data_IF_650986819349
#
_entry.id   IF_650986819349
#
_cell.length_a   1.000
_cell.length_b   1.000
_cell.length_c   1.000
_cell.angle_alpha   90.00
_cell.angle_beta   90.00
_cell.angle_gamma   90.00
#
_symmetry.space_group_name_H-M   'P 1'
#
loop_
_entity.id
_entity.type
_entity.pdbx_description
1 polymer ?
#
# COMPACT_ATOMS: atom_id res chain seq x y z
N UNK A 1 4.90 19.32 2.06
CA UNK A 1 5.06 18.20 0.84
C UNK A 1 4.42 19.10 -0.17
N UNK A 2 3.32 20.08 -0.70
CA UNK A 2 2.80 20.30 -1.70
C UNK A 2 3.65 21.89 -1.82
N UNK A 3 3.96 22.68 -0.81
CA UNK A 3 5.03 23.76 -1.04
C UNK A 3 6.51 23.62 -1.44
N UNK A 4 7.19 22.58 -1.07
CA UNK A 4 8.60 21.92 -1.94
C UNK A 4 8.13 21.67 -2.93
N UNK A 5 7.04 20.86 -3.95
CA UNK A 5 6.51 20.72 -4.65
C UNK A 5 6.62 21.76 -5.63
N UNK A 6 5.89 22.50 -5.29
CA UNK A 6 5.79 24.06 -6.23
C UNK A 6 6.80 24.65 -6.19
N UNK A 7 7.45 24.89 -5.10
CA UNK A 7 8.99 25.57 -4.65
C UNK A 7 9.98 25.06 -5.93
N UNK A 8 10.06 23.65 -5.69
CA UNK A 8 11.03 23.03 -6.99
C UNK A 8 10.25 22.74 -8.18
N UNK A 9 9.01 23.02 -8.78
CA UNK A 9 8.47 23.35 -10.19
C UNK A 9 8.66 24.95 -10.42
N UNK A 10 8.51 25.57 -9.33
CA UNK A 10 9.03 27.08 -9.68
C UNK A 10 10.81 26.92 -10.19
N UNK A 11 11.59 26.12 -9.28
CA UNK A 11 12.79 26.72 -9.35
C UNK A 11 13.23 25.99 -11.02
N UNK A 12 13.09 24.74 -11.18
CA UNK A 12 13.27 24.28 -12.62
C UNK A 12 12.21 24.63 -13.83
N UNK A 13 11.29 25.21 -13.84
CA UNK A 13 10.37 26.37 -14.59
C UNK A 13 11.20 27.70 -14.63
N UNK A 14 12.64 28.08 -14.04
CA UNK A 14 12.75 29.51 -13.96
C UNK A 14 11.80 30.48 -13.87
N UNK A 15 10.84 30.05 -13.02
CA UNK A 15 9.80 31.12 -12.40
C UNK A 15 10.26 32.25 -11.52
N UNK A 16 10.16 33.23 -11.60
CA UNK A 16 10.65 34.38 -10.74
C UNK A 16 8.97 34.75 -10.00
N UNK A 17 9.48 35.04 -8.90
CA UNK A 17 8.46 35.48 -7.75
C UNK A 17 8.26 36.95 -7.81
N UNK A 18 6.73 36.93 -8.57
CA UNK A 18 6.41 38.99 -8.86
C UNK A 18 6.17 39.48 -7.43
N UNK A 19 6.50 38.84 -6.46
CA UNK A 19 5.80 39.76 -4.77
C UNK A 19 6.83 38.42 -4.01
N UNK A 20 7.92 39.29 -3.34
CA UNK A 20 8.45 38.38 -2.40
C UNK A 20 7.92 37.72 -1.25
N UNK A 21 6.71 38.32 -0.95
CA UNK A 21 5.71 37.59 0.38
C UNK A 21 5.31 36.06 -0.30
N UNK A 22 4.93 36.70 -1.42
CA UNK A 22 3.78 35.68 -1.93
C UNK A 22 5.19 34.44 -2.94
N UNK A 23 6.43 34.45 -2.89
CA UNK A 23 6.86 33.51 -3.27
C UNK A 23 6.43 32.79 -4.88
N UNK A 24 6.54 31.81 -4.91
CA UNK A 24 6.22 31.08 -6.50
C UNK A 24 4.48 30.85 -6.44
N UNK A 25 4.48 30.69 -5.57
CA UNK A 25 2.86 29.69 -5.35
C UNK A 25 1.73 30.59 -5.43
N UNK A 26 1.76 32.27 -6.31
CA UNK A 26 0.69 32.83 -6.76
C UNK A 26 0.81 32.91 -8.37
N UNK A 27 2.21 31.66 -9.01
CA UNK A 27 2.29 32.09 -10.44
C UNK A 27 1.41 31.15 -11.09
N UNK A 28 0.70 31.76 -11.94
CA UNK A 28 -0.51 30.93 -12.56
C UNK A 28 -0.12 29.73 -13.25
N UNK A 29 1.23 29.72 -13.55
CA UNK A 29 1.97 28.42 -14.29
C UNK A 29 2.09 27.06 -13.60
N UNK A 30 2.21 27.44 -11.97
CA UNK A 30 2.29 26.60 -10.95
C UNK A 30 1.24 26.16 -10.45
N UNK A 31 -0.13 26.74 -11.02
CA UNK A 31 -1.37 26.38 -10.95
C UNK A 31 -1.76 24.86 -10.97
N UNK A 32 -2.31 24.29 -10.22
CA UNK A 32 -2.72 22.79 -10.21
C UNK A 32 -4.20 22.58 -10.05
N UNK A 33 -4.85 22.94 -11.57
CA UNK A 33 -6.16 23.34 -11.93
C UNK A 33 -6.66 22.03 -11.72
N UNK A 34 -7.66 21.32 -11.51
CA UNK A 34 -8.64 19.87 -11.64
C UNK A 34 -9.20 20.11 -12.95
N UNK A 35 -9.51 20.75 -13.29
CA UNK A 35 -10.32 21.23 -14.16
C UNK A 35 -9.41 20.74 -15.83
N UNK A 36 -8.66 20.56 -15.51
CA UNK A 36 -7.55 20.44 -16.45
C UNK A 36 -7.54 18.61 -16.83
N UNK A 37 -7.84 18.09 -17.57
CA UNK A 37 -7.75 16.66 -17.96
C UNK A 37 -6.43 15.97 -17.64
N UNK A 38 -5.27 16.29 -17.78
CA UNK A 38 -4.35 15.61 -17.58
C UNK A 38 -4.14 15.68 -15.77
N UNK A 39 -4.46 16.98 -15.13
CA UNK A 39 -4.15 16.59 -13.61
C UNK A 39 -5.15 15.80 -13.00
N UNK A 40 -6.83 15.84 -13.58
CA UNK A 40 -8.10 15.35 -13.71
C UNK A 40 -7.58 13.71 -13.40
N UNK A 41 -7.14 12.92 -14.68
CA UNK A 41 -6.48 11.66 -14.60
C UNK A 41 -5.23 11.68 -13.59
N UNK A 42 -4.69 12.14 -13.37
CA UNK A 42 -3.59 11.95 -12.22
C UNK A 42 -3.85 11.95 -11.04
N UNK A 43 -5.05 12.92 -10.83
CA UNK A 43 -6.06 12.69 -9.43
C UNK A 43 -6.67 11.07 -9.34
N UNK A 44 -7.57 11.32 -10.34
CA UNK A 44 -8.09 9.42 -10.42
C UNK A 44 -6.85 8.41 -10.21
N UNK A 45 -6.13 8.37 -10.92
CA UNK A 45 -4.71 7.56 -10.32
C UNK A 45 -4.39 7.57 -9.53
N UNK A 46 -4.29 8.90 -8.90
CA UNK A 46 -4.02 8.84 -8.16
C UNK A 46 -4.76 8.23 -6.07
N UNK A 47 -6.08 8.80 -6.85
CA UNK A 47 -7.14 8.27 -5.92
C UNK A 47 -7.44 6.67 -5.32
N UNK A 48 -6.67 5.54 -6.89
CA UNK A 48 -6.74 4.16 -6.61
C UNK A 48 -5.46 3.95 -6.07
N UNK A 49 -4.16 4.33 -5.79
CA UNK A 49 -3.83 3.23 -5.48
C UNK A 49 -3.34 3.01 -4.46
N UNK A 50 -3.78 4.25 -3.40
CA UNK A 50 -4.22 3.18 -1.55
C UNK A 50 -5.12 2.25 -1.95
N UNK A 51 -6.33 1.90 -2.40
CA UNK A 51 -7.15 0.63 -2.53
C UNK A 51 -6.22 -0.12 -3.21
N UNK A 52 -5.69 -0.06 -3.93
CA UNK A 52 -4.82 -1.40 -4.94
C UNK A 52 -3.79 -1.52 -4.10
N UNK A 53 -2.66 -0.86 -3.58
CA UNK A 53 -1.96 -1.21 -2.37
C UNK A 53 -2.34 -1.99 -1.06
N UNK A 54 -3.87 -1.81 -0.71
CA UNK A 54 -4.32 -2.55 0.32
C UNK A 54 -4.99 -3.66 -0.23
N UNK A 55 -5.71 -3.98 -1.81
CA UNK A 55 -6.13 -4.69 -1.97
C UNK A 55 -4.56 -6.25 -1.99
N UNK A 56 -3.66 -5.44 -2.54
CA UNK A 56 -2.48 -6.18 -2.65
C UNK A 56 -1.88 -7.12 -1.09
N UNK A 57 -1.86 -6.32 -0.15
CA UNK A 57 -1.48 -6.53 1.07
C UNK A 57 -2.43 -7.23 1.85
N UNK A 58 -3.91 -6.99 1.95
CA UNK A 58 -4.58 -7.50 2.40
C UNK A 58 -5.38 -9.27 2.13
N UNK A 59 -4.61 -9.71 -0.21
CA UNK A 59 -4.70 -10.56 -0.19
C UNK A 59 -3.64 -11.41 -0.26
N UNK A 60 -2.23 -10.75 0.01
CA UNK A 60 -0.98 -11.21 0.41
C UNK A 60 -1.51 -12.33 1.77
N UNK A 61 -1.54 -11.28 2.89
CA UNK A 61 -2.20 -11.89 4.17
C UNK A 61 -3.01 -13.08 4.29
N UNK A 62 -3.87 -13.02 3.71
CA UNK A 62 -4.93 -14.12 3.72
C UNK A 62 -4.51 -15.48 3.06
N UNK A 63 -3.67 -15.22 2.09
CA UNK A 63 -3.08 -16.17 1.38
C UNK A 63 -2.19 -16.96 2.51
N UNK A 64 -1.12 -16.26 2.79
CA UNK A 64 -0.44 -16.64 3.73
C UNK A 64 -0.51 -17.31 4.97
N UNK A 65 -1.88 -16.76 5.30
CA UNK A 65 -2.79 -17.34 6.90
C UNK A 65 -3.35 -18.67 6.12
N UNK A 66 -3.78 -19.14 5.16
CA UNK A 66 -4.69 -20.29 4.67
C UNK A 66 -3.07 -21.36 4.56
N UNK A 67 -2.33 -21.04 4.80
CA UNK A 67 -0.95 -21.81 4.50
C UNK A 67 -0.78 -22.08 6.33
N UNK A 68 -0.49 -20.87 6.70
CA UNK A 68 -0.21 -21.42 8.14
C UNK A 68 -1.56 -21.79 8.88
N UNK A 69 -2.64 -22.07 9.05
CA UNK A 69 -3.61 -22.69 8.91
C UNK A 69 -3.57 -24.49 8.53
N UNK A 70 -3.01 -24.76 7.21
CA UNK A 70 -2.61 -26.14 6.94
C UNK A 70 -1.62 -26.67 7.86
N UNK A 71 -0.73 -26.07 8.00
CA UNK A 71 0.68 -26.53 8.65
C UNK A 71 0.12 -26.47 10.13
N UNK A 72 -0.81 -25.51 10.87
CA UNK A 72 -0.94 -25.99 12.59
C UNK A 72 -1.90 -27.03 12.30
N UNK A 73 -2.60 -27.16 11.35
CA UNK A 73 -3.86 -28.75 11.17
C UNK A 73 -2.98 -29.74 10.95
N UNK A 74 -2.19 -29.70 10.21
CA UNK A 74 -0.85 -30.90 9.95
C UNK A 74 -0.70 -31.18 11.41
N UNK A 75 0.10 -30.49 12.28
CA UNK A 75 0.58 -30.33 13.30
C UNK A 75 0.00 -31.41 14.70
N UNK A 76 -1.53 -30.62 14.41
CA UNK A 76 -2.77 -31.12 15.22
C UNK A 76 -3.17 -31.89 14.92
N UNK A 77 -2.66 -33.10 13.75
CA UNK A 77 -3.79 -33.93 13.36
C UNK A 77 -3.81 -35.17 14.06
N UNK A 78 -2.58 -35.48 14.57
CA UNK A 78 -1.94 -36.65 15.65
C UNK A 78 -2.36 -36.68 17.04
N UNK A 79 -3.39 -35.46 16.88
CA UNK A 79 -4.01 -35.25 18.57
C UNK A 79 -3.03 -34.90 19.98
N UNK A 80 -1.56 -35.66 19.45
CA UNK A 80 -0.17 -35.27 20.45
C UNK A 80 0.05 -33.61 21.55
N UNK A 81 -0.14 -32.97 20.56
CA UNK A 81 0.09 -31.52 20.90
C UNK A 81 -1.69 -31.43 21.75
N UNK A 82 -2.27 -31.73 21.46
CA UNK A 82 -3.76 -31.25 22.03
C UNK A 82 -3.85 -31.98 23.71
N UNK A 83 -2.90 -32.97 23.84
CA UNK A 83 -2.67 -33.85 24.85
C UNK A 83 -1.84 -33.10 25.86
N UNK A 84 -0.82 -32.52 25.06
CA UNK A 84 0.07 -31.82 25.99
C UNK A 84 1.60 -32.89 25.85
N UNK A 85 1.53 -34.25 25.25
CA UNK A 85 2.80 -34.96 25.15
C UNK A 85 3.32 -34.66 23.92
N UNK A 86 3.46 -33.86 23.06
CA UNK A 86 4.21 -33.33 21.87
C UNK A 86 4.58 -31.75 22.08
N UNK A 87 5.36 -31.45 22.05
CA UNK A 87 5.55 -29.89 21.60
C UNK A 87 5.62 -29.50 20.14
N UNK A 88 4.60 -28.55 19.86
CA UNK A 88 4.53 -27.74 18.36
C UNK A 88 6.57 -27.19 17.88
N UNK A 89 6.16 -27.85 16.69
CA UNK A 89 7.06 -27.44 15.38
C UNK A 89 6.99 -26.18 15.14
N UNK A 90 7.34 -25.04 15.98
CA UNK A 90 7.37 -23.64 15.63
C UNK A 90 8.16 -23.37 14.09
N UNK A 91 8.75 -23.76 14.01
CA UNK A 91 10.08 -23.71 12.91
C UNK A 91 9.33 -23.33 11.28
N UNK A 92 8.27 -24.56 11.30
CA UNK A 92 7.76 -24.30 9.85
C UNK A 92 7.10 -23.21 9.71
N UNK A 93 6.26 -23.08 10.30
CA UNK A 93 5.13 -21.50 10.74
C UNK A 93 6.31 -20.16 10.46
N UNK A 94 7.34 -19.83 11.28
CA UNK A 94 8.36 -18.99 10.93
C UNK A 94 8.54 -19.31 9.80
N UNK A 95 8.66 -20.04 9.24
CA UNK A 95 10.07 -20.06 7.48
C UNK A 95 8.55 -19.88 6.71
N UNK A 96 7.53 -20.37 7.30
CA UNK A 96 6.42 -20.24 6.11
C UNK A 96 6.16 -18.47 6.02
N UNK A 97 5.70 -17.76 7.07
CA UNK A 97 5.47 -16.22 7.43
C UNK A 97 6.78 -15.21 7.10
N UNK A 98 8.26 -15.90 6.99
CA UNK A 98 9.10 -15.40 6.80
C UNK A 98 9.34 -15.16 4.99
N UNK A 99 9.45 -16.02 4.46
CA UNK A 99 9.62 -16.51 3.31
C UNK A 99 8.03 -15.70 2.47
N UNK A 100 6.96 -15.92 2.95
CA UNK A 100 5.84 -15.26 2.05
C UNK A 100 6.22 -13.46 2.28
N UNK A 101 6.90 -13.06 3.92
CA UNK A 101 6.58 -11.46 3.66
C UNK A 101 7.75 -10.92 3.08
N UNK A 102 8.69 -11.41 2.54
CA UNK A 102 9.63 -10.79 2.08
C UNK A 102 9.24 -11.08 0.03
N UNK A 103 8.60 -12.00 0.14
CA UNK A 103 8.12 -12.19 -1.37
C UNK A 103 6.80 -11.15 -1.63
N UNK A 104 5.92 -10.97 -0.79
CA UNK A 104 4.92 -10.47 -1.25
C UNK A 104 5.26 -8.84 -0.71
N UNK A 105 6.16 -8.23 -0.28
CA UNK A 105 6.47 -6.97 0.22
C UNK A 105 6.55 -6.27 -1.25
N UNK A 106 7.28 -7.07 -1.90
CA UNK A 106 8.00 -6.75 -3.60
C UNK A 106 7.27 -5.38 -4.10
N UNK A 107 5.95 -6.08 -4.42
CA UNK A 107 4.69 -5.68 -5.37
C UNK A 107 4.43 -4.49 -4.93
N UNK A 108 3.81 -4.16 -3.76
CA UNK A 108 3.64 -2.89 -2.89
C UNK A 108 4.80 -1.71 -3.08
N UNK A 109 6.04 -2.06 -2.72
CA UNK A 109 7.41 -1.38 -3.04
C UNK A 109 7.47 -1.05 -4.55
N UNK A 110 6.85 -1.88 -5.49
CA UNK A 110 7.16 -1.29 -6.69
C UNK A 110 6.83 -0.03 -6.91
N UNK A 111 5.24 -0.74 -6.66
CA UNK A 111 3.90 0.49 -6.83
C UNK A 111 3.87 1.45 -6.41
N UNK A 112 4.74 1.27 -5.27
CA UNK A 112 4.70 3.18 -4.17
C UNK A 112 6.37 3.95 -5.18
N UNK A 113 7.41 3.23 -5.88
CA UNK A 113 8.35 3.82 -6.67
C UNK A 113 7.52 4.13 -7.54
N UNK A 114 7.15 2.87 -8.53
CA UNK A 114 7.18 3.11 -9.82
C UNK A 114 5.81 4.32 -10.60
N UNK A 115 4.82 3.90 -9.64
CA UNK A 115 3.31 4.80 -10.06
C UNK A 115 4.17 6.29 -10.09
N UNK A 116 4.37 6.99 -9.15
CA UNK A 116 4.80 8.47 -9.62
C UNK A 116 5.58 8.85 -10.59
N UNK A 117 6.77 7.96 -10.99
CA UNK A 117 7.35 7.87 -12.45
C UNK A 117 6.60 7.90 -13.28
N UNK A 118 5.66 6.69 -13.45
CA UNK A 118 4.94 6.48 -14.80
C UNK A 118 3.84 7.69 -14.93
N UNK A 119 3.60 8.52 -13.67
CA UNK A 119 2.48 9.70 -13.68
C UNK A 119 3.33 10.94 -14.40
N UNK A 120 4.30 10.82 -13.58
CA UNK A 120 5.17 12.57 -13.82
C UNK A 120 5.93 12.16 -15.32
N UNK A 121 6.83 11.29 -15.63
CA UNK A 121 7.22 11.56 -17.11
C UNK A 121 5.83 10.72 -17.99
N UNK A 122 5.16 9.82 -17.71
CA UNK A 122 3.84 9.58 -18.98
C UNK A 122 3.11 10.53 -19.44
N UNK A 123 2.52 11.70 -18.01
CA UNK A 123 1.50 12.36 -18.10
C UNK A 123 2.32 14.08 -17.98
N UNK A 124 2.97 13.99 -16.98
CA UNK A 124 3.30 15.86 -16.66
C UNK A 124 3.15 15.92 -15.43
N UNK A 125 4.32 16.46 -15.08
CA UNK A 125 5.02 17.29 -13.54
C UNK A 125 3.25 17.25 -13.02
N UNK A 126 2.60 18.37 -13.34
CA UNK A 126 1.43 18.89 -12.95
C UNK A 126 0.20 18.25 -12.74
N UNK A 127 0.19 16.79 -13.58
CA UNK A 127 -0.27 15.34 -13.37
C UNK A 127 0.34 14.75 -12.12
N UNK A 128 1.21 14.90 -11.72
CA UNK A 128 1.94 14.12 -10.72
C UNK A 128 1.64 14.81 -9.35
N UNK A 129 1.25 16.34 -9.85
CA UNK A 129 0.67 16.92 -8.63
C UNK A 129 -0.61 16.89 -8.17
N UNK A 130 -1.66 16.58 -9.02
CA UNK A 130 -2.79 15.96 -8.48
C UNK A 130 -3.13 14.60 -8.33
N UNK A 131 -1.85 13.72 -8.61
CA UNK A 131 -2.01 12.54 -8.17
C UNK A 131 -1.24 12.44 -6.97
N UNK A 132 -0.86 13.35 -6.20
CA UNK A 132 0.05 13.27 -4.93
C UNK A 132 -1.15 13.64 -4.33
N UNK A 133 -2.08 14.52 -4.63
CA UNK A 133 -3.30 14.76 -3.83
C UNK A 133 -4.72 14.28 -3.46
N UNK A 134 -4.30 13.42 -4.25
CA UNK A 134 -4.92 11.85 -4.35
C UNK A 134 -4.96 11.39 -3.21
N UNK A 135 -3.57 10.78 -3.18
CA UNK A 135 -2.96 9.71 -2.75
C UNK A 135 -2.86 10.22 -1.16
N UNK A 136 -2.51 11.42 -0.95
CA UNK A 136 -2.87 11.98 0.23
C UNK A 136 -3.86 11.75 0.91
N UNK A 137 -4.99 12.03 0.21
CA UNK A 137 -6.58 13.05 0.94
C UNK A 137 -6.90 10.84 1.06
N UNK A 138 -6.95 10.27 -0.04
CA UNK A 138 -7.45 9.04 -0.03
C UNK A 138 -6.49 7.69 0.87
N UNK A 139 -4.93 7.78 0.54
CA UNK A 139 -4.19 6.89 1.65
C UNK A 139 -4.66 7.45 3.35
N UNK A 140 -4.54 8.69 3.59
CA UNK A 140 -4.92 9.11 4.83
C UNK A 140 -6.48 8.47 5.55
N UNK A 141 -7.51 8.76 4.63
CA UNK A 141 -8.82 8.19 4.87
C UNK A 141 -8.58 6.61 4.85
N UNK A 142 -8.40 6.40 4.27
CA UNK A 142 -8.14 4.60 4.09
C UNK A 142 -7.04 4.07 5.36
N UNK A 143 -6.24 4.85 5.28
CA UNK A 143 -5.20 4.26 6.81
C UNK A 143 -5.88 4.48 7.97
N UNK A 144 -6.99 5.39 8.17
CA UNK A 144 -7.36 5.74 9.42
C UNK A 144 -8.64 5.02 9.29
N UNK A 145 -9.73 4.28 8.26
CA UNK A 145 -10.47 3.59 8.15
C UNK A 145 -10.24 1.70 8.36
N UNK A 146 -8.96 1.86 8.07
CA UNK A 146 -8.83 0.20 8.09
C UNK A 146 -7.76 0.31 9.57
N UNK A 147 -7.12 0.70 10.21
CA UNK A 147 -6.78 0.87 11.35
C UNK A 147 -7.65 0.57 13.01
N UNK A 148 -9.06 1.62 12.03
CA UNK A 148 -9.86 1.99 13.43
C UNK A 148 -10.93 0.97 13.51
N UNK A 149 -11.56 0.47 12.02
CA UNK A 149 -12.00 -0.94 11.69
C UNK A 149 -11.47 -2.58 12.38
N UNK A 150 -10.22 -2.43 11.81
CA UNK A 150 -9.29 -3.47 12.80
C UNK A 150 -9.34 -3.64 14.11
N UNK A 151 -9.23 -1.98 14.27
CA UNK A 151 -9.26 -2.60 16.32
C UNK A 151 -10.23 -2.20 16.57
N UNK A 152 -11.28 -1.37 15.99
CA UNK A 152 -12.85 -1.39 17.04
C UNK A 152 -13.38 -3.55 17.04
N UNK A 153 -12.80 -4.24 15.50
CA UNK A 153 -13.21 -5.95 15.90
C UNK A 153 -12.28 -6.57 17.27
N UNK A 154 -10.97 -6.26 17.09
CA UNK A 154 -10.39 -7.08 17.76
C UNK A 154 -10.66 -6.29 19.55
N UNK A 155 -11.18 -5.40 19.50
CA UNK A 155 -11.72 -4.67 21.11
C UNK A 155 -12.95 -4.98 21.50
N UNK A 156 -13.63 -5.26 20.43
CA UNK A 156 -15.16 -6.10 20.39
C UNK A 156 -14.86 -7.34 20.98
N UNK A 157 -14.02 -8.42 20.19
CA UNK A 157 -13.61 -9.46 20.39
C UNK A 157 -13.12 -9.58 22.30
N UNK A 158 -12.57 -8.56 22.57
CA UNK A 158 -12.20 -8.94 24.04
C UNK A 158 -12.64 -8.44 24.94
N UNK A 159 -13.63 -7.06 24.77
CA UNK A 159 -14.82 -6.82 25.35
C UNK A 159 -15.65 -8.17 25.60
N UNK A 160 -15.88 -9.04 24.40
CA UNK A 160 -16.93 -10.25 25.37
C UNK A 160 -15.92 -11.31 25.69
N UNK A 161 -14.72 -11.56 25.84
CA UNK A 161 -13.80 -12.68 25.81
C UNK A 161 -13.92 -11.92 27.58
N UNK A 162 -14.08 -10.65 27.94
CA UNK A 162 -13.82 -10.69 30.00
C UNK A 162 -15.63 -10.58 30.60
N UNK A 163 -16.55 -11.45 29.70
CA UNK A 163 -17.33 -12.05 30.30
C UNK A 163 -18.71 -11.37 29.48
N UNK A 164 -19.03 -10.28 28.91
CA UNK A 164 -19.77 -9.45 28.62
C UNK A 164 -20.66 -10.31 27.36
N UNK A 165 -21.96 -10.64 27.15
CA UNK A 165 -22.09 -11.55 25.93
C UNK A 165 -22.17 -12.75 25.59
N UNK A 166 -21.79 -13.71 26.92
CA UNK A 166 -21.57 -14.70 27.44
C UNK A 166 -19.92 -15.18 27.12
N UNK A 167 -18.83 -14.32 27.31
CA UNK A 167 -17.69 -14.99 27.31
C UNK A 167 -17.00 -15.80 25.93
N UNK A 168 -16.07 -16.35 26.82
CA UNK A 168 -15.00 -17.43 25.51
C UNK A 168 -16.20 -18.86 25.51
N UNK A 169 -16.04 -19.17 24.56
CA UNK A 169 -16.89 -20.07 23.89
C UNK A 169 -18.14 -20.20 23.12
N UNK A 170 -18.56 -19.22 24.01
CA UNK A 170 -20.46 -18.33 23.41
C UNK A 170 -20.41 -18.42 21.89
N UNK A 171 -21.54 -18.17 21.53
CA UNK A 171 -21.78 -18.09 19.59
C UNK A 171 -21.02 -16.71 19.36
N UNK A 172 -21.22 -15.28 20.03
CA UNK A 172 -21.01 -14.02 19.96
C UNK A 172 -19.12 -13.82 19.84
N UNK A 173 -18.85 -14.87 20.84
CA UNK A 173 -16.81 -14.69 20.70
C UNK A 173 -16.80 -15.24 19.62
N UNK A 174 -17.16 -16.94 19.28
CA UNK A 174 -16.96 -16.82 17.61
C UNK A 174 -17.18 -16.22 16.30
N UNK A 175 -18.20 -15.31 16.58
CA UNK A 175 -18.63 -14.27 15.92
C UNK A 175 -17.38 -13.27 15.88
N UNK A 176 -17.23 -12.59 16.87
CA UNK A 176 -15.89 -11.65 17.13
C UNK A 176 -14.86 -12.45 17.07
N UNK A 177 -14.21 -13.61 17.02
CA UNK A 177 -13.11 -13.76 16.85
C UNK A 177 -12.95 -13.73 15.19
N UNK A 178 -14.14 -14.59 14.42
CA UNK A 178 -13.83 -14.30 13.26
C UNK A 178 -13.77 -12.89 12.19
N UNK A 179 -14.45 -12.11 12.95
CA UNK A 179 -14.42 -10.38 12.77
C UNK A 179 -13.38 -9.90 12.82
N UNK A 180 -12.31 -10.07 13.80
CA UNK A 180 -10.63 -9.95 14.58
C UNK A 180 -9.80 -10.19 13.50
N UNK A 181 -10.05 -11.77 13.06
CA UNK A 181 -9.31 -12.20 12.12
C UNK A 181 -9.69 -11.46 10.41
N UNK A 182 -10.80 -11.12 10.49
CA UNK A 182 -10.97 -10.25 8.80
C UNK A 182 -10.19 -8.51 9.73
N UNK A 183 -9.78 -8.21 10.51
CA UNK A 183 -9.56 -6.63 10.86
C UNK A 183 -7.83 -7.49 11.09
N UNK A 184 -7.40 -8.00 11.39
CA UNK A 184 -5.95 -8.52 11.60
C UNK A 184 -5.18 -7.46 10.37
N UNK A 185 -5.39 -8.28 9.44
CA UNK A 185 -4.61 -7.93 7.82
C UNK A 185 -5.17 -6.04 7.96
N UNK A 186 -6.19 -5.31 8.28
CA UNK A 186 -6.39 -4.00 8.19
C UNK A 186 -5.70 -3.30 9.30
N UNK A 187 -6.16 -3.74 10.06
CA UNK A 187 -4.75 -2.68 11.56
C UNK A 187 -3.49 -3.26 11.31
N UNK A 188 -2.62 -4.65 11.35
CA UNK A 188 -1.67 -5.05 11.23
C UNK A 188 -1.11 -4.62 10.34
N UNK A 189 -1.17 -4.63 8.98
CA UNK A 189 -0.37 -4.68 7.44
C UNK A 189 -1.36 -3.48 6.82
N UNK A 190 -2.46 -3.45 6.42
CA UNK A 190 -2.67 -2.55 5.15
C UNK A 190 -2.89 -0.84 5.65
N UNK A 191 -3.41 -0.85 7.04
CA UNK A 191 -4.03 0.64 7.63
C UNK A 191 -2.58 1.09 7.92
N UNK A 192 -1.55 0.57 8.59
CA UNK A 192 -0.66 1.37 9.01
C UNK A 192 0.33 1.55 7.51
N UNK A 193 0.64 0.53 6.73
CA UNK A 193 1.43 0.85 5.53
C UNK A 193 1.15 2.20 4.41
N UNK A 194 0.08 2.15 4.53
CA UNK A 194 -0.84 3.53 4.00
C UNK A 194 -0.04 4.42 4.12
N UNK A 195 0.74 4.82 5.72
CA UNK A 195 1.36 5.66 5.76
C UNK A 195 2.66 6.30 5.22
N UNK A 196 3.49 4.81 5.38
CA UNK A 196 5.02 5.36 4.47
C UNK A 196 4.57 4.87 3.09
N UNK A 197 3.97 4.15 2.47
CA UNK A 197 3.27 4.92 0.68
C UNK A 197 3.02 6.09 0.71
N UNK A 198 2.76 6.86 1.16
CA UNK A 198 2.31 7.81 0.73
C UNK A 198 3.54 8.87 0.88
N UNK A 199 4.37 8.73 1.51
CA UNK A 199 5.90 9.39 2.24
C UNK A 199 6.63 8.98 0.97
N UNK A 200 7.22 7.59 0.80
CA UNK A 200 7.49 7.55 -0.31
C UNK A 200 7.35 7.49 -1.69
N UNK A 201 5.96 7.82 -2.38
CA UNK A 201 5.58 8.39 -3.29
C UNK A 201 6.07 9.83 -3.27
N UNK A 202 5.84 10.40 -2.34
CA UNK A 202 6.08 12.02 -2.23
C UNK A 202 7.46 12.39 -2.35
N UNK A 203 8.31 11.51 -1.49
CA UNK A 203 9.73 11.31 -2.12
C UNK A 203 10.00 11.18 -3.37
N UNK A 204 9.57 10.00 -3.75
CA UNK A 204 10.23 9.84 -5.27
C UNK A 204 9.70 10.51 -6.15
N UNK A 205 8.66 11.41 -5.80
CA UNK A 205 8.11 12.37 -6.89
C UNK A 205 8.86 13.99 -6.58
N UNK A 206 9.24 14.20 -5.88
CA UNK A 206 10.40 15.30 -5.52
C UNK A 206 11.57 14.69 -6.06
N UNK A 207 12.30 13.79 -5.97
CA UNK A 207 13.34 13.41 -6.34
C UNK A 207 13.32 13.23 -7.95
N UNK A 208 12.23 13.03 -8.33
CA UNK A 208 12.06 12.94 -10.06
C UNK A 208 11.77 14.13 -10.29
N UNK A 209 11.06 14.85 -9.94
CA UNK A 209 10.47 16.41 -10.42
C UNK A 209 11.51 17.02 -11.58
N UNK A 210 12.86 17.19 -10.90
CA UNK A 210 13.30 18.25 -12.22
C UNK A 210 13.97 17.11 -13.46
N UNK A 211 14.06 16.04 -13.09
CA UNK A 211 14.27 14.69 -14.41
C UNK A 211 12.71 14.84 -15.34
N UNK A 212 11.87 15.02 -14.65
CA UNK A 212 10.49 15.35 -15.58
C UNK A 212 9.95 16.19 -16.37
N UNK A 213 10.96 17.80 -15.50
CA UNK A 213 10.64 19.09 -16.03
C UNK A 213 11.40 18.99 -17.57
N UNK A 214 12.62 18.85 -16.99
CA UNK A 214 14.28 18.86 -17.86
C UNK A 214 13.60 18.04 -19.26
N UNK A 215 12.78 16.98 -19.29
CA UNK A 215 12.69 16.02 -20.43
C UNK A 215 11.52 16.23 -20.49
N UNK A 216 10.78 17.55 -20.03
CA UNK A 216 9.75 17.32 -21.08
C UNK A 216 9.29 17.83 -22.10
N UNK A 217 10.00 18.46 -23.01
CA UNK A 217 10.12 18.75 -25.07
C UNK A 217 10.60 17.48 -25.36
N UNK A 218 11.19 16.69 -24.59
CA UNK A 218 11.57 15.15 -25.61
C UNK A 218 10.27 13.65 -25.31
N UNK A 219 9.50 14.00 -25.50
CA UNK A 219 8.40 12.86 -25.82
C UNK A 219 9.19 11.32 -25.75
N UNK A 220 10.04 11.50 -26.83
CA UNK A 220 10.18 10.74 -26.47
C UNK A 220 11.29 9.36 -26.01
N UNK A 221 12.12 10.22 -24.80
CA UNK A 221 12.85 10.02 -23.65
C UNK A 221 11.50 9.38 -22.44
N UNK A 222 10.78 10.62 -22.42
CA UNK A 222 9.89 10.63 -21.28
C UNK A 222 8.73 9.49 -21.76
N UNK A 223 8.37 9.16 -22.76
CA UNK A 223 7.62 8.08 -22.82
C UNK A 223 7.84 6.62 -22.37
N UNK A 224 9.21 6.62 -23.22
CA UNK A 224 10.60 5.59 -22.97
C UNK A 224 10.41 5.24 -21.59
N UNK A 225 10.92 6.06 -20.69
CA UNK A 225 10.86 5.76 -19.17
C UNK A 225 9.75 5.61 -18.67
N UNK A 226 8.45 6.10 -18.77
CA UNK A 226 7.22 5.24 -18.33
C UNK A 226 6.40 4.50 -18.51
N UNK A 227 7.03 4.16 -20.16
CA UNK A 227 6.18 2.89 -20.55
C UNK A 227 7.90 1.80 -19.93
N UNK A 228 8.31 1.54 -19.74
CA UNK A 228 9.73 0.54 -19.19
C UNK A 228 9.37 0.42 -17.92
N UNK A 229 8.60 1.90 -16.77
CA UNK A 229 8.22 1.62 -15.83
C UNK A 229 6.81 0.97 -15.51
N UNK A 230 6.12 1.19 -16.09
CA UNK A 230 4.83 0.57 -16.43
C UNK A 230 4.90 -0.88 -16.54
N UNK A 231 5.85 -1.56 -17.94
CA UNK A 231 5.76 -2.64 -18.24
C UNK A 231 6.63 -3.31 -16.53
N UNK A 232 7.22 -3.00 -16.09
CA UNK A 232 7.89 -3.50 -14.43
C UNK A 232 6.88 -3.12 -13.66
N UNK A 233 5.81 -2.70 -13.50
CA UNK A 233 5.20 -2.59 -12.58
C UNK A 233 3.88 -3.38 -13.07
N UNK A 234 3.44 -3.47 -14.33
CA UNK A 234 2.52 -4.43 -14.61
C UNK A 234 2.65 -5.46 -14.81
N UNK A 235 4.42 -6.16 -14.78
CA UNK A 235 4.87 -7.46 -14.82
C UNK A 235 4.67 -8.03 -12.75
N UNK A 236 4.84 -7.23 -12.31
CA UNK A 236 4.87 -7.42 -11.22
C UNK A 236 3.29 -7.55 -9.98
N UNK A 237 2.72 -6.89 -11.10
CA UNK A 237 0.98 -6.74 -9.88
C UNK A 237 0.32 -8.19 -10.69
N UNK A 238 0.98 -8.46 -11.99
CA UNK A 238 0.42 -9.54 -12.99
C UNK A 238 0.95 -10.89 -12.46
N UNK A 239 2.33 -10.84 -11.71
CA UNK A 239 2.47 -11.94 -11.04
C UNK A 239 2.35 -12.18 -9.72
N UNK A 240 2.23 -11.28 -9.07
CA UNK A 240 1.81 -10.85 -7.56
C UNK A 240 0.12 -12.01 -7.47
N UNK A 241 -0.59 -11.57 -8.43
CA UNK A 241 -1.94 -11.69 -8.82
C UNK A 241 -2.43 -13.35 -9.13
N UNK A 242 -1.71 -13.93 -10.02
CA UNK A 242 -1.15 -15.08 -10.33
C UNK A 242 -0.41 -16.17 -9.73
N UNK A 243 0.23 -15.80 -8.44
CA UNK A 243 0.58 -16.30 -7.24
C UNK A 243 -0.26 -17.63 -6.77
N UNK A 244 -0.48 -18.86 -7.18
CA UNK A 244 -0.94 -19.54 -6.00
C UNK A 244 -0.18 -20.23 -5.24
N UNK A 245 -1.14 -20.51 -4.23
CA UNK A 245 -0.61 -20.71 -2.91
C UNK A 245 0.18 -22.21 -2.45
N UNK A 246 0.86 -22.79 -3.63
CA UNK A 246 1.84 -24.10 -3.38
C UNK A 246 3.17 -24.05 -2.46
N UNK A 247 3.03 -24.17 -1.41
CA UNK A 247 3.89 -24.25 -0.90
C UNK A 247 4.54 -25.34 -1.02
N UNK A 248 5.33 -25.89 -1.38
CA UNK A 248 5.78 -27.29 -1.59
C UNK A 248 6.16 -27.93 -0.05
N UNK A 249 6.45 -29.39 0.08
CA UNK A 249 6.11 -29.98 1.18
C UNK A 249 7.20 -29.62 1.67
N UNK A 250 7.55 -29.54 3.02
CA UNK A 250 8.21 -29.05 3.96
C UNK A 250 9.37 -30.20 3.03
N UNK A 251 10.68 -30.19 2.91
CA UNK A 251 11.72 -30.96 2.95
C UNK A 251 12.15 -31.62 4.12
N UNK A 252 11.91 -32.65 4.28
CA UNK A 252 12.21 -33.61 5.67
C UNK A 252 13.47 -33.85 6.01
#
# INVERSE_FOLDING_TARGET
MFASFIETAGAELLIKAENLADGVFKAPELAINVADPKIFIGLLIGGSVPFLFSALSIRAVGRTAGVVVQEVRRQFADGMIMAGTKKPEYGPVIDICTEASLRELATPALLAVLTPVIVGFGIGWQALGGFLAAVILTGQLMANYLSNAGGAWDNAKKYIEDGNHGGKGSEPYKAAVIADTVGDPFKDTAGPALNPLIKVMNLVSLLTLPAIISTQDNDGQRLLIAAAALVVLAASVIRSSRQKTTFGPATN
#
